data_IF_113051925393
#
_entry.id   IF_113051925393
#
_cell.length_a   1.000
_cell.length_b   1.000
_cell.length_c   1.000
_cell.angle_alpha   90.00
_cell.angle_beta   90.00
_cell.angle_gamma   90.00
#
_symmetry.space_group_name_H-M   'P 1'
#
loop_
_entity.id
_entity.type
_entity.pdbx_description
1 polymer ?
#
# COMPACT_ATOMS: atom_id res chain seq x y z
N UNK A 1 8.44 28.73 -21.35
CA UNK A 1 8.20 28.40 -21.24
C UNK A 1 8.58 27.58 -20.40
N UNK A 2 9.14 27.54 -20.34
CA UNK A 2 9.61 26.43 -19.98
C UNK A 2 10.12 26.25 -18.87
N UNK A 3 9.73 25.80 -18.94
CA UNK A 3 10.72 26.76 -17.85
C UNK A 3 10.17 26.29 -16.35
N UNK A 4 9.01 25.40 -16.35
CA UNK A 4 8.15 25.34 -15.49
C UNK A 4 8.87 23.93 -14.66
N UNK A 5 9.84 22.98 -15.35
CA UNK A 5 10.66 21.99 -14.76
C UNK A 5 11.68 22.66 -13.93
N UNK A 6 11.69 23.77 -14.57
CA UNK A 6 13.21 24.46 -13.41
C UNK A 6 12.73 25.13 -11.97
N UNK A 7 11.58 25.19 -12.19
CA UNK A 7 11.18 25.41 -10.82
C UNK A 7 10.41 24.63 -9.78
N UNK A 8 10.87 23.07 -10.42
CA UNK A 8 10.26 22.32 -9.50
C UNK A 8 11.30 22.13 -8.25
N UNK A 9 10.84 21.87 -6.75
CA UNK A 9 11.75 22.37 -6.29
C UNK A 9 12.42 20.61 -5.93
N UNK A 10 13.70 20.15 -5.41
CA UNK A 10 14.14 19.28 -5.52
C UNK A 10 13.42 18.64 -3.84
N UNK A 11 13.12 17.21 -4.10
CA UNK A 11 12.25 16.63 -3.22
C UNK A 11 13.23 16.14 -2.25
N UNK A 12 12.78 15.48 -1.66
CA UNK A 12 13.64 14.74 -0.09
C UNK A 12 14.16 13.40 -0.86
N UNK A 13 14.82 12.67 -0.35
CA UNK A 13 15.08 11.56 -0.49
C UNK A 13 14.06 10.43 -0.34
N UNK A 14 13.39 9.86 -1.00
CA UNK A 14 12.59 8.50 -0.55
C UNK A 14 13.17 7.61 0.61
N UNK A 15 12.47 7.48 1.06
CA UNK A 15 12.75 6.74 2.48
C UNK A 15 11.47 5.13 2.26
N UNK A 16 12.21 3.99 2.58
CA UNK A 16 11.53 2.84 1.75
C UNK A 16 10.80 1.88 3.73
N UNK A 17 9.88 1.66 3.15
CA UNK A 17 9.25 1.15 4.67
C UNK A 17 8.26 0.05 4.63
N UNK A 18 9.22 -1.28 5.31
CA UNK A 18 8.52 -2.33 4.86
C UNK A 18 7.63 -2.62 5.96
N UNK A 19 6.05 -3.41 5.71
CA UNK A 19 5.49 -3.31 6.57
C UNK A 19 5.41 -5.41 7.27
N UNK A 20 6.38 -5.75 6.78
CA UNK A 20 7.38 -6.96 7.34
C UNK A 20 6.39 -7.95 7.22
N UNK A 21 5.66 -8.21 8.04
CA UNK A 21 5.05 -9.44 7.59
C UNK A 21 4.56 -9.93 6.75
N UNK A 22 4.37 -11.06 5.82
CA UNK A 22 3.71 -11.37 4.37
C UNK A 22 2.11 -11.11 5.08
N UNK A 23 1.30 -10.41 4.12
CA UNK A 23 -0.21 -10.69 4.13
C UNK A 23 -0.77 -11.91 3.62
N UNK A 24 -1.53 -12.43 4.08
CA UNK A 24 -1.74 -13.99 3.72
C UNK A 24 -3.67 -13.91 3.97
N UNK A 25 -4.14 -13.75 2.98
CA UNK A 25 -5.82 -13.82 3.08
C UNK A 25 -6.27 -14.55 2.04
N UNK A 26 -7.18 -15.44 2.56
CA UNK A 26 -8.42 -16.09 1.97
C UNK A 26 -8.89 -15.03 0.69
N UNK A 27 -8.92 -15.18 -0.42
CA UNK A 27 -9.65 -15.11 -1.21
C UNK A 27 -11.21 -15.00 -1.49
N UNK A 28 -12.31 -14.05 -2.02
CA UNK A 28 -13.63 -14.26 -1.74
C UNK A 28 -14.14 -15.52 -2.88
N UNK A 29 -14.31 -17.05 -3.07
CA UNK A 29 -14.62 -17.47 -4.13
C UNK A 29 -15.02 -18.92 -3.16
N UNK A 30 -15.70 -19.59 -4.45
CA UNK A 30 -15.88 -21.11 -3.68
C UNK A 30 -14.99 -21.93 -3.86
N UNK A 31 -13.68 -21.87 -4.07
CA UNK A 31 -12.55 -22.61 -4.02
C UNK A 31 -11.34 -22.14 -2.64
N UNK A 32 -11.00 -23.19 -2.12
CA UNK A 32 -9.93 -22.56 -1.29
C UNK A 32 -8.74 -21.83 -2.27
N UNK A 33 -8.28 -20.65 -2.40
CA UNK A 33 -7.96 -20.12 -2.89
C UNK A 33 -7.04 -19.05 -1.89
N UNK A 34 -5.75 -18.74 -1.82
CA UNK A 34 -5.12 -18.27 -0.90
C UNK A 34 -4.25 -16.81 -1.55
N UNK A 35 -3.97 -15.56 -1.15
CA UNK A 35 -3.42 -14.39 -1.86
C UNK A 35 -2.51 -14.47 -0.85
N UNK A 36 -1.14 -14.11 -1.06
CA UNK A 36 0.34 -14.31 -0.14
C UNK A 36 0.90 -12.59 -0.59
N UNK A 37 1.11 -11.67 0.22
CA UNK A 37 1.73 -10.62 -0.69
C UNK A 37 2.30 -9.63 0.59
N UNK A 38 3.48 -9.25 0.11
CA UNK A 38 4.68 -8.10 0.92
C UNK A 38 4.26 -7.09 0.43
N UNK A 39 4.13 -5.67 1.57
CA UNK A 39 4.20 -4.59 0.97
C UNK A 39 4.97 -3.57 1.18
N UNK A 40 6.00 -2.88 0.72
CA UNK A 40 6.90 -1.63 0.98
C UNK A 40 5.73 -0.17 0.60
N UNK A 41 6.51 0.36 1.43
CA UNK A 41 5.76 2.27 1.65
C UNK A 41 6.57 3.02 1.41
N UNK A 42 6.11 4.11 0.70
CA UNK A 42 7.87 5.19 0.31
C UNK A 42 7.12 6.40 0.70
N UNK A 43 7.86 7.04 1.31
CA UNK A 43 7.72 8.29 1.92
C UNK A 43 8.69 9.16 1.87
N UNK A 44 8.90 10.54 2.16
CA UNK A 44 9.47 11.14 1.78
C UNK A 44 9.97 11.92 3.43
N UNK A 45 8.76 11.67 4.32
CA UNK A 45 9.52 12.90 5.26
C UNK A 45 9.42 11.53 6.64
N UNK A 46 10.33 11.10 7.65
CA UNK A 46 10.63 10.66 8.21
C UNK A 46 9.14 10.72 9.39
N UNK A 47 8.46 11.80 9.33
CA UNK A 47 7.33 11.39 10.41
C UNK A 47 6.54 10.87 9.90
N UNK A 48 6.10 10.43 8.46
CA UNK A 48 5.08 9.92 8.14
C UNK A 48 5.87 8.02 8.07
N UNK A 49 6.84 8.09 7.87
CA UNK A 49 7.07 6.86 8.36
C UNK A 49 7.04 6.18 9.99
N UNK A 50 7.24 7.35 10.69
CA UNK A 50 6.96 7.09 12.14
C UNK A 50 5.30 6.67 12.43
N UNK A 51 4.65 7.73 11.61
CA UNK A 51 3.27 7.08 11.42
C UNK A 51 3.18 5.83 11.41
N UNK A 52 3.74 5.45 10.61
CA UNK A 52 3.02 4.04 9.70
C UNK A 52 3.64 3.10 10.83
N UNK A 53 5.18 3.19 11.46
CA UNK A 53 5.32 1.87 12.57
C UNK A 53 4.58 2.16 13.40
N UNK A 54 3.64 3.36 14.08
CA UNK A 54 2.92 3.64 15.33
C UNK A 54 2.05 2.55 15.19
N UNK A 55 1.28 3.06 13.86
CA UNK A 55 0.13 2.25 13.73
C UNK A 55 -0.11 1.20 12.65
N UNK A 56 1.10 0.13 12.67
CA UNK A 56 0.78 -0.84 11.64
C UNK A 56 -0.05 -1.66 12.02
N UNK A 57 -0.26 -2.13 13.14
CA UNK A 57 -1.88 -2.97 13.27
C UNK A 57 -2.79 -2.74 12.99
N UNK A 58 -2.84 -1.61 13.00
CA UNK A 58 -4.05 -0.91 12.41
C UNK A 58 -4.02 -1.01 10.96
N UNK A 59 -3.08 -0.59 10.31
CA UNK A 59 -2.78 -0.29 8.63
C UNK A 59 -3.01 -1.60 8.13
N UNK A 60 -2.21 -2.48 8.89
CA UNK A 60 -2.24 -3.93 8.35
C UNK A 60 -3.50 -5.03 8.66
N UNK A 61 -4.75 -4.44 9.80
CA UNK A 61 -5.86 -4.96 9.69
C UNK A 61 -6.61 -4.18 8.26
N UNK A 62 -6.68 -3.20 8.37
CA UNK A 62 -7.10 -2.68 6.98
C UNK A 62 -6.87 -3.22 5.50
N UNK A 63 -6.03 -3.20 5.63
CA UNK A 63 -5.44 -4.01 4.24
C UNK A 63 -5.63 -5.56 3.84
N UNK A 64 -5.61 -6.12 5.11
CA UNK A 64 -6.13 -7.50 5.42
C UNK A 64 -7.79 -7.24 4.48
N UNK A 65 -8.47 -6.66 5.63
CA UNK A 65 -9.86 -6.87 5.20
C UNK A 65 -9.69 -6.27 3.60
N UNK A 66 -9.23 -5.37 3.03
CA UNK A 66 -9.43 -4.90 2.09
C UNK A 66 -8.78 -6.09 0.93
N UNK A 67 -7.78 -6.72 1.04
CA UNK A 67 -7.62 -7.98 0.62
C UNK A 67 -8.18 -9.14 0.38
N UNK A 68 -8.98 -9.59 1.21
CA UNK A 68 -9.64 -10.37 1.28
C UNK A 68 -11.10 -10.49 0.93
N UNK A 69 -11.71 -8.78 0.31
CA UNK A 69 -12.34 -9.10 -0.24
C UNK A 69 -11.87 -9.39 -2.10
N UNK A 70 -11.25 -9.50 -2.32
CA UNK A 70 -10.44 -9.61 -3.67
C UNK A 70 -11.33 -11.26 -4.20
N UNK A 71 -11.33 -11.12 -5.50
CA UNK A 71 -11.34 -12.67 -5.91
C UNK A 71 -10.22 -12.95 -6.84
N UNK A 72 -10.31 -14.33 -7.31
CA UNK A 72 -8.87 -14.33 -7.93
C UNK A 72 -8.78 -13.70 -9.32
N UNK A 73 -10.55 -14.15 -9.50
CA UNK A 73 -10.04 -13.03 -11.05
C UNK A 73 -10.12 -11.46 -11.05
N UNK A 74 -10.48 -11.00 -10.45
CA UNK A 74 -10.27 -9.61 -9.86
C UNK A 74 -8.71 -9.14 -9.96
N UNK A 75 -7.58 -10.33 -9.48
CA UNK A 75 -6.65 -10.09 -9.18
C UNK A 75 -5.49 -10.56 -10.18
N UNK A 76 -6.15 -11.32 -10.97
CA UNK A 76 -5.18 -12.28 -12.04
C UNK A 76 -4.92 -11.03 -13.26
N UNK A 77 -4.95 -10.52 -13.67
CA UNK A 77 -4.83 -9.91 -14.21
C UNK A 77 -3.79 -8.36 -14.00
N UNK A 78 -3.20 -7.70 -14.76
CA UNK A 78 -2.02 -6.44 -14.63
C UNK A 78 -2.99 -5.04 -14.01
N UNK A 79 -3.96 -5.32 -14.67
CA UNK A 79 -4.75 -4.18 -14.44
C UNK A 79 -5.52 -4.37 -12.89
N UNK A 80 -6.18 -5.57 -12.76
CA UNK A 80 -6.28 -5.71 -11.23
C UNK A 80 -5.42 -6.02 -10.31
N UNK A 81 -4.09 -5.97 -10.17
CA UNK A 81 -3.22 -5.70 -9.45
C UNK A 81 -3.30 -4.60 -9.16
N UNK A 82 -3.21 -3.44 -10.11
CA UNK A 82 -2.79 -1.87 -9.97
C UNK A 82 -3.80 -1.51 -9.33
N UNK A 83 -5.11 -1.78 -9.84
CA UNK A 83 -6.36 -1.16 -9.01
C UNK A 83 -6.37 -1.60 -7.60
N UNK A 84 -5.51 -2.54 -7.38
CA UNK A 84 -5.45 -3.37 -5.68
C UNK A 84 -4.36 -2.40 -5.26
N UNK A 85 -3.38 -2.01 -5.59
CA UNK A 85 -2.13 -1.50 -5.41
C UNK A 85 -2.53 0.02 -5.13
N UNK A 86 -3.07 0.64 -5.88
CA UNK A 86 -3.86 1.98 -5.68
C UNK A 86 -5.03 2.08 -4.49
N UNK A 87 -5.78 1.01 -4.93
CA UNK A 87 -6.66 0.99 -3.61
C UNK A 87 -6.02 0.65 -2.03
N UNK A 88 -4.60 0.19 -1.90
CA UNK A 88 -3.97 -0.15 -0.60
C UNK A 88 -3.75 0.90 -0.29
N UNK A 89 -2.92 1.71 -1.42
CA UNK A 89 -2.43 2.94 -0.93
C UNK A 89 -3.69 4.35 -0.60
N UNK A 90 -4.43 4.26 -1.21
CA UNK A 90 -5.80 5.06 -0.44
C UNK A 90 -6.07 4.51 0.69
N UNK A 91 -5.79 3.30 0.93
CA UNK A 91 -6.38 3.21 2.54
C UNK A 91 -5.74 3.62 3.55
N UNK A 92 -4.44 3.14 3.11
CA UNK A 92 -2.92 3.48 4.09
C UNK A 92 -2.98 5.08 4.27
N UNK A 93 -3.33 5.94 3.43
CA UNK A 93 -3.65 7.58 3.55
C UNK A 93 -4.61 7.95 3.96
N UNK A 94 -5.71 6.95 3.90
CA UNK A 94 -6.97 7.65 4.63
C UNK A 94 -6.80 7.39 5.98
N UNK A 95 -6.34 6.03 6.28
CA UNK A 95 -6.10 5.71 7.71
C UNK A 95 -5.38 6.67 8.50
N UNK A 96 -4.26 6.81 8.47
CA UNK A 96 -3.13 7.99 8.75
C UNK A 96 -4.21 9.23 8.73
N UNK A 97 -4.92 9.73 7.91
CA UNK A 97 -5.21 11.20 7.41
C UNK A 97 -6.38 10.78 8.42
N UNK A 98 -7.27 9.88 9.14
CA UNK A 98 -8.55 10.12 10.36
C UNK A 98 -7.84 10.31 11.06
N UNK A 99 -6.17 9.56 11.66
CA UNK A 99 -5.79 9.78 13.05
C UNK A 99 -5.12 11.32 13.44
N UNK A 100 -5.52 11.83 11.96
CA UNK A 100 -4.93 13.22 12.59
C UNK A 100 -3.17 12.97 12.16
N UNK A 101 -2.38 12.22 11.74
CA UNK A 101 -1.05 12.00 11.68
C UNK A 101 -0.84 12.31 9.62
N UNK A 102 0.85 12.60 9.76
CA UNK A 102 1.10 12.91 8.38
C UNK A 102 0.69 11.63 7.83
N UNK A 103 0.05 11.84 6.55
CA UNK A 103 -0.36 11.05 5.96
C UNK A 103 -0.12 11.00 4.50
N UNK A 104 1.26 11.69 3.98
CA UNK A 104 1.99 12.09 2.59
C UNK A 104 2.67 10.06 2.81
N UNK A 105 1.86 9.44 2.68
CA UNK A 105 2.94 8.16 1.88
C UNK A 105 2.97 8.25 0.20
N UNK A 106 3.56 7.94 -0.57
CA UNK A 106 4.22 8.50 -2.09
C UNK A 106 3.76 7.10 -2.84
N UNK A 107 4.42 6.26 -2.17
CA UNK A 107 3.87 4.93 -3.26
C UNK A 107 4.09 3.82 -2.48
N UNK A 108 3.16 2.57 -2.56
CA UNK A 108 3.20 1.52 -2.21
C UNK A 108 3.00 0.69 -3.39
N UNK A 109 3.96 -0.85 -3.15
CA UNK A 109 4.64 -1.58 -3.54
C UNK A 109 4.50 -3.01 -3.30
N UNK A 110 4.05 -3.65 -4.03
CA UNK A 110 4.14 -4.96 -3.99
C UNK A 110 5.15 -5.90 -4.27
N UNK A 111 6.04 -6.13 -3.31
CA UNK A 111 7.22 -6.72 -3.21
C UNK A 111 7.42 -7.80 -3.92
N UNK A 112 5.95 -8.46 -3.28
CA UNK A 112 5.94 -10.41 -3.53
C UNK A 112 4.15 -10.47 -3.88
N UNK A 113 3.65 -11.26 -4.68
CA UNK A 113 2.38 -11.31 -4.59
C UNK A 113 2.19 -12.72 -5.62
N UNK A 114 1.62 -13.83 -4.55
CA UNK A 114 1.86 -15.25 -5.02
C UNK A 114 0.31 -15.24 -4.61
N UNK A 115 -0.67 -16.27 -5.43
CA UNK A 115 -1.89 -16.67 -5.70
C UNK A 115 -1.77 -17.85 -5.78
N UNK A 116 -2.61 -18.69 -4.85
CA UNK A 116 -2.16 -20.33 -4.90
C UNK A 116 -3.60 -20.74 -4.53
#
# INVERSE_FOLDING_TARGET
EEVEEAEEEPKEPPIYYSLEDPFIVNLSTDTRRFLQLTIELMARDQGVIDAVKEHRPRLRNNLLLLFSAETPESISTAEGKEALRRAALAEVQSVLGDLGEPAEVEELYFTSLVMQ
#
